data_IF_552255829134
#
_entry.id   IF_552255829134
#
_cell.length_a   1.000
_cell.length_b   1.000
_cell.length_c   1.000
_cell.angle_alpha   90.00
_cell.angle_beta   90.00
_cell.angle_gamma   90.00
#
_symmetry.space_group_name_H-M   'P 1'
#
loop_
_entity.id
_entity.type
_entity.pdbx_description
1 polymer ?
#
# COMPACT_ATOMS: atom_id res chain seq x y z
N UNK A 1 11.89 -4.37 -1.39
CA UNK A 1 10.56 -4.52 -1.17
C UNK A 1 10.09 -5.86 -1.54
N UNK A 2 10.23 -6.11 -3.12
CA UNK A 2 9.86 -7.01 -3.83
C UNK A 2 10.35 -8.80 -3.29
N UNK A 3 9.89 -9.49 -3.43
CA UNK A 3 10.43 -11.12 -3.44
C UNK A 3 10.95 -11.69 -4.90
N UNK A 4 11.88 -12.85 -5.02
CA UNK A 4 11.98 -13.40 -6.17
C UNK A 4 10.47 -14.57 -6.70
N UNK A 5 9.22 -14.23 -5.68
CA UNK A 5 7.57 -14.76 -6.15
C UNK A 5 7.41 -13.51 -6.72
N UNK A 6 7.68 -12.16 -6.83
CA UNK A 6 7.08 -10.90 -7.29
C UNK A 6 5.99 -10.42 -6.33
N UNK A 7 5.89 -10.91 -4.74
CA UNK A 7 5.62 -10.12 -4.20
C UNK A 7 5.94 -9.17 -3.22
N UNK A 8 5.31 -7.86 -2.88
CA UNK A 8 5.75 -7.06 -2.10
C UNK A 8 5.96 -7.47 -0.65
N UNK A 9 6.48 -7.37 0.32
CA UNK A 9 6.83 -7.20 1.73
C UNK A 9 6.80 -5.77 2.21
N UNK A 10 6.35 -5.89 2.74
CA UNK A 10 6.11 -4.73 4.00
C UNK A 10 7.25 -5.06 4.93
N UNK A 11 7.58 -3.40 5.31
CA UNK A 11 9.14 -3.48 6.42
C UNK A 11 8.31 -3.65 7.94
N UNK A 12 9.23 -4.32 8.69
CA UNK A 12 9.15 -4.12 10.21
C UNK A 12 8.42 -2.99 10.61
N UNK A 13 8.93 -1.84 10.44
CA UNK A 13 8.66 -0.67 10.61
C UNK A 13 7.21 -0.29 9.74
N UNK A 14 7.04 -0.44 8.80
CA UNK A 14 5.55 -0.28 7.93
C UNK A 14 4.52 -1.62 7.86
N UNK A 15 2.89 -0.57 7.67
CA UNK A 15 2.27 -2.11 7.16
C UNK A 15 1.21 -1.84 6.21
N UNK A 16 1.24 -2.99 5.36
CA UNK A 16 -0.25 -2.52 4.40
C UNK A 16 -1.76 -3.11 4.72
N UNK A 17 -2.69 -2.26 4.52
CA UNK A 17 -3.99 -2.84 5.44
C UNK A 17 -4.36 -2.52 3.71
N UNK A 18 -5.61 -3.26 3.18
CA UNK A 18 -6.45 -3.63 1.93
C UNK A 18 -8.01 -3.02 2.77
N UNK A 19 -8.48 -2.21 1.99
CA UNK A 19 -9.87 -1.55 2.56
C UNK A 19 -10.78 -1.96 1.20
N UNK A 20 -11.82 -2.11 1.33
CA UNK A 20 -13.19 -1.71 0.76
C UNK A 20 -13.22 -0.63 0.21
N UNK A 21 -13.98 -0.68 -1.49
CA UNK A 21 -14.08 1.04 -1.04
C UNK A 21 -15.34 1.14 -1.16
N UNK A 22 -16.55 0.48 -0.78
CA UNK A 22 -17.69 0.82 -0.30
C UNK A 22 -17.66 1.64 1.07
N UNK A 23 -17.22 1.04 2.07
CA UNK A 23 -17.04 1.24 3.33
C UNK A 23 -15.48 1.31 4.33
N UNK A 24 -14.75 1.13 3.22
CA UNK A 24 -13.17 1.63 4.37
C UNK A 24 -13.10 0.14 5.21
N UNK A 25 -14.12 -0.85 5.52
CA UNK A 25 -13.92 -1.82 5.87
C UNK A 25 -12.47 -3.16 5.24
N UNK A 26 -12.36 -3.56 5.98
CA UNK A 26 -10.80 -4.62 5.98
C UNK A 26 -10.73 -5.43 5.01
N UNK A 27 -9.91 -5.48 4.17
CA UNK A 27 -10.24 -6.94 3.06
C UNK A 27 -9.63 -7.99 4.09
N UNK A 28 -10.37 -9.41 3.94
CA UNK A 28 -9.34 -10.56 3.93
C UNK A 28 -8.20 -11.13 3.00
N UNK A 29 -7.71 -11.76 3.00
CA UNK A 29 -6.41 -12.24 2.48
C UNK A 29 -7.14 -12.49 0.73
N UNK A 30 -6.76 -12.18 -0.11
CA UNK A 30 -7.15 -12.41 -1.81
C UNK A 30 -8.58 -11.89 -2.27
N UNK A 31 -9.21 -10.67 -1.19
CA UNK A 31 -9.78 -9.75 -1.36
C UNK A 31 -9.14 -8.60 -2.15
N UNK A 32 -9.82 -7.97 -3.02
CA UNK A 32 -9.02 -6.37 -4.20
C UNK A 32 -9.60 -5.43 -2.96
N UNK A 33 -8.87 -4.81 -2.97
CA UNK A 33 -9.36 -3.24 -2.12
C UNK A 33 -8.39 -2.05 -2.03
N UNK A 34 -8.91 -1.11 -1.82
CA UNK A 34 -7.55 0.20 -2.17
C UNK A 34 -6.09 0.06 -0.91
N UNK A 35 -5.26 0.41 -1.63
CA UNK A 35 -4.03 -0.18 -0.51
C UNK A 35 -4.30 1.51 0.37
N UNK A 36 -4.23 0.79 2.22
CA UNK A 36 -3.52 1.87 2.79
C UNK A 36 -1.95 1.32 3.16
N UNK A 37 -1.80 2.98 3.29
CA UNK A 37 -0.11 2.37 4.16
C UNK A 37 -0.05 3.08 5.02
N UNK A 38 1.08 1.90 5.95
CA UNK A 38 0.71 2.59 7.47
C UNK A 38 2.33 2.72 7.46
N UNK A 39 3.05 3.54 8.42
CA UNK A 39 4.70 4.20 8.79
C UNK A 39 4.71 4.31 10.24
N UNK A 40 5.37 3.95 11.21
CA UNK A 40 5.55 4.19 12.32
C UNK A 40 7.14 4.58 13.03
N UNK A 41 7.45 5.04 11.62
CA UNK A 41 8.82 5.65 11.65
C UNK A 41 8.76 7.55 11.89
N UNK A 42 8.36 8.20 12.70
CA UNK A 42 7.85 9.25 12.83
C UNK A 42 9.34 10.09 12.63
N UNK A 43 9.78 10.22 11.20
CA UNK A 43 11.18 11.19 11.05
C UNK A 43 11.09 12.61 11.34
N UNK A 44 9.76 13.21 11.25
CA UNK A 44 9.46 14.55 11.25
C UNK A 44 7.81 15.10 11.29
N UNK A 45 6.52 14.22 11.16
CA UNK A 45 5.41 14.02 11.60
C UNK A 45 4.63 12.89 12.32
N UNK A 46 3.54 12.85 12.99
CA UNK A 46 3.20 11.79 13.87
C UNK A 46 2.86 10.55 12.24
N UNK A 47 3.37 9.43 12.98
CA UNK A 47 3.18 7.98 11.93
C UNK A 47 1.97 8.24 11.13
N UNK A 48 2.89 8.08 9.64
CA UNK A 48 1.66 8.67 8.20
C UNK A 48 0.89 7.07 8.19
N UNK A 49 -0.36 7.50 8.54
CA UNK A 49 -1.80 6.25 7.53
C UNK A 49 -2.03 7.33 6.52
N UNK A 50 -1.71 6.82 5.24
CA UNK A 50 -2.45 6.89 4.17
C UNK A 50 -3.26 6.45 3.38
N UNK A 51 -4.40 6.33 2.64
CA UNK A 51 -5.22 5.66 2.37
C UNK A 51 -4.62 6.17 0.73
N UNK A 52 -4.09 5.54 -0.17
CA UNK A 52 -3.57 5.53 -0.97
C UNK A 52 -4.70 5.66 -2.76
N UNK A 53 -4.71 5.92 -3.68
CA UNK A 53 -5.37 6.16 -4.54
C UNK A 53 -4.65 4.67 -5.76
N UNK A 54 -4.17 3.43 -5.37
CA UNK A 54 -3.95 2.11 -5.13
C UNK A 54 -4.83 1.28 -5.11
N UNK A 55 -4.87 0.08 -6.48
CA UNK A 55 -5.52 -0.87 -5.83
C UNK A 55 -4.51 -2.12 -5.33
N UNK A 56 -4.93 -3.22 -4.70
CA UNK A 56 -4.28 -3.85 -4.15
C UNK A 56 -4.63 -5.48 -4.00
N UNK A 57 -4.26 -6.10 -3.23
CA UNK A 57 -4.74 -7.47 -2.37
C UNK A 57 -3.35 -7.75 -1.96
N UNK A 58 -4.02 -8.30 -0.58
CA UNK A 58 -3.12 -8.83 0.62
C UNK A 58 -3.23 -10.26 0.23
N UNK A 59 -1.87 -10.68 0.27
CA UNK A 59 -1.92 -12.49 -0.58
C UNK A 59 -1.63 -13.09 0.83
N UNK A 60 -0.80 -13.05 2.11
CA UNK A 60 -0.74 -13.40 2.79
C UNK A 60 -0.18 -12.79 4.38
N UNK A 61 0.20 -13.37 5.85
CA UNK A 61 1.02 -12.91 6.44
C UNK A 61 2.10 -13.96 7.02
N UNK A 62 3.11 -14.15 6.94
CA UNK A 62 4.45 -15.38 7.83
C UNK A 62 4.48 -16.44 7.08
N UNK A 63 3.75 -16.56 6.01
CA UNK A 63 3.55 -17.49 4.97
C UNK A 63 3.51 -17.79 3.32
N UNK A 64 4.44 -16.22 3.30
CA UNK A 64 5.18 -16.37 2.02
C UNK A 64 6.51 -17.89 1.59
N UNK A 65 5.84 -18.10 0.32
CA UNK A 65 7.30 -19.35 0.19
C UNK A 65 8.44 -18.66 -0.44
N UNK A 66 8.80 -17.31 -0.10
CA UNK A 66 9.70 -16.89 0.07
C UNK A 66 10.72 -16.92 1.45
N UNK A 67 10.20 -17.23 2.58
CA UNK A 67 10.83 -17.28 3.71
C UNK A 67 10.62 -16.02 4.69
N UNK A 68 10.02 -15.20 3.84
CA UNK A 68 10.04 -13.74 4.69
C UNK A 68 8.95 -13.62 5.30
N UNK A 69 9.19 -13.43 6.57
CA UNK A 69 8.00 -13.44 7.52
C UNK A 69 7.59 -11.21 7.29
N UNK A 70 6.15 -11.28 7.95
CA UNK A 70 5.36 -10.18 7.64
C UNK A 70 4.37 -10.48 6.57
N UNK A 71 3.40 -9.37 6.36
CA UNK A 71 2.40 -9.07 5.23
C UNK A 71 2.85 -9.14 3.96
N UNK A 72 2.67 -9.80 2.92
CA UNK A 72 3.01 -9.19 1.45
C UNK A 72 1.42 -9.34 0.99
N UNK A 73 1.77 -8.37 0.16
CA UNK A 73 0.73 -8.15 -1.07
C UNK A 73 1.28 -7.66 -2.65
N UNK A 74 0.09 -7.81 -3.39
CA UNK A 74 0.39 -6.92 -5.07
C UNK A 74 -0.38 -5.27 -5.23
N UNK A 75 -0.23 -4.89 -5.64
CA UNK A 75 -1.00 -4.13 -6.37
C UNK A 75 -1.43 -4.10 -7.81
N UNK A 76 -2.32 -4.16 -7.96
CA UNK A 76 -2.78 -3.97 -9.11
C UNK A 76 -3.14 -3.38 -10.25
N UNK A 77 -2.96 -1.97 -9.88
CA UNK A 77 -3.15 -0.40 -10.66
C UNK A 77 -3.56 0.26 -9.73
N UNK A 78 -3.91 1.32 -10.48
CA UNK A 78 -4.50 2.91 -10.23
C UNK A 78 -6.11 2.90 -10.17
N UNK A 79 -6.35 3.21 -9.04
CA UNK A 79 -8.03 3.71 -9.13
C UNK A 79 -8.46 4.33 -10.36
N UNK A 80 -9.47 4.42 -11.34
CA UNK A 80 -10.25 4.96 -12.37
C UNK A 80 -10.26 6.65 -11.90
N UNK A 81 -9.57 7.33 -12.49
CA UNK A 81 -9.33 8.50 -12.43
C UNK A 81 -8.70 9.08 -11.37
N UNK A 82 -7.71 8.11 -10.77
CA UNK A 82 -6.86 8.54 -10.05
C UNK A 82 -6.11 9.80 -10.39
N UNK A 83 -5.38 10.60 -10.36
CA UNK A 83 -4.28 11.63 -11.08
C UNK A 83 -3.53 11.33 -11.74
N UNK A 84 -2.83 12.06 -12.60
CA UNK A 84 -1.37 11.24 -12.78
C UNK A 84 -0.47 11.92 -12.34
N UNK A 85 -0.81 12.78 -11.41
CA UNK A 85 0.07 13.74 -10.08
C UNK A 85 0.72 13.11 -8.98
N UNK A 86 1.49 13.26 -8.73
CA UNK A 86 2.24 12.59 -7.70
C UNK A 86 2.63 13.77 -6.96
N UNK A 87 3.13 13.35 -5.56
CA UNK A 87 3.49 14.88 -4.43
C UNK A 87 4.66 15.30 -4.84
N UNK A 88 5.33 14.61 -5.89
CA UNK A 88 6.87 15.34 -6.18
C UNK A 88 6.56 16.19 -7.86
N UNK A 89 4.84 16.36 -7.70
CA UNK A 89 4.93 17.56 -8.58
C UNK A 89 4.65 19.05 -8.28
N UNK A 90 5.95 19.68 -8.89
CA UNK A 90 5.73 21.26 -8.80
C UNK A 90 5.66 21.78 -9.59
N UNK A 91 4.05 22.62 -8.89
CA UNK A 91 3.35 23.82 -10.02
C UNK A 91 4.81 24.35 -10.01
N UNK A 92 5.29 24.71 -11.15
CA UNK A 92 5.72 26.04 -11.72
C UNK A 92 4.16 26.74 -11.94
N UNK A 93 4.14 27.54 -10.74
CA UNK A 93 3.15 28.59 -10.95
C UNK A 93 3.51 29.47 -11.67
N UNK A 94 2.70 29.33 -12.65
CA UNK A 94 2.83 29.75 -13.63
C UNK A 94 2.20 31.73 -13.91
N UNK A 95 3.10 32.61 -13.78
CA UNK A 95 2.97 34.01 -13.38
C UNK A 95 2.15 34.52 -14.38
#
# INVERSE_FOLDING_TARGET
MECDRGHLHCSSFSQVVIRRAADFSVCPPGEEGIVQVLSVLPRSYPGHSLLTEDKGVLLGEDDCPCGRKGRYFKVLGRLPGAELRGCSDVIAASL
#
